data_IF_942138790546
#
_entry.id   IF_942138790546
#
_cell.length_a   1.000
_cell.length_b   1.000
_cell.length_c   1.000
_cell.angle_alpha   90.00
_cell.angle_beta   90.00
_cell.angle_gamma   90.00
#
_symmetry.space_group_name_H-M   'P 1'
#
loop_
_entity.id
_entity.type
_entity.pdbx_description
1 polymer ?
#
# COMPACT_ATOMS: atom_id res chain seq x y z
N UNK A 1 17.03 6.62 6.88
CA UNK A 1 17.05 7.25 5.77
C UNK A 1 16.26 7.65 5.23
N UNK A 2 14.64 7.79 5.86
CA UNK A 2 13.39 7.75 5.05
C UNK A 2 13.36 9.35 5.64
N UNK A 3 13.60 9.74 6.94
CA UNK A 3 13.95 11.19 7.00
C UNK A 3 15.02 11.97 6.47
N UNK A 4 16.07 11.42 6.43
CA UNK A 4 16.70 11.94 5.57
C UNK A 4 16.18 12.96 4.07
N UNK A 5 15.90 12.04 3.47
CA UNK A 5 15.41 11.94 2.44
C UNK A 5 13.99 13.40 2.37
N UNK A 6 13.53 13.17 3.52
CA UNK A 6 12.22 14.56 3.73
C UNK A 6 12.65 15.45 4.10
N UNK A 7 13.82 15.65 5.35
CA UNK A 7 14.50 16.77 5.60
C UNK A 7 15.05 17.15 4.52
N UNK A 8 15.67 16.83 3.56
CA UNK A 8 16.52 17.15 2.30
C UNK A 8 16.34 17.54 1.69
N UNK A 9 14.14 17.24 1.48
CA UNK A 9 13.78 17.76 -0.34
C UNK A 9 12.25 18.03 0.36
N UNK A 10 11.81 19.32 0.65
CA UNK A 10 10.98 19.95 1.18
C UNK A 10 9.85 19.34 0.43
N UNK A 11 9.82 18.68 -0.79
CA UNK A 11 8.69 18.75 -1.63
C UNK A 11 8.40 17.18 -1.67
N UNK A 12 9.35 16.56 -1.61
CA UNK A 12 9.55 14.89 -1.80
C UNK A 12 8.35 14.18 -1.32
N UNK A 13 7.59 13.47 -1.77
CA UNK A 13 6.57 12.47 -1.81
C UNK A 13 7.48 11.27 -1.90
N UNK A 14 7.07 10.04 -0.83
CA UNK A 14 7.69 9.12 -1.36
C UNK A 14 6.69 7.93 -0.77
N UNK A 15 6.91 6.73 -1.72
CA UNK A 15 6.22 5.61 -1.79
C UNK A 15 7.29 4.51 -1.56
N UNK A 16 6.67 4.00 -0.18
CA UNK A 16 7.49 3.03 0.36
C UNK A 16 7.34 1.58 -0.13
N UNK A 17 8.28 0.36 -0.14
CA UNK A 17 7.65 -0.46 -0.46
C UNK A 17 8.81 -1.75 0.58
N UNK A 18 7.67 -2.26 1.40
CA UNK A 18 7.86 -3.64 2.56
C UNK A 18 8.26 -4.73 1.97
N UNK A 19 7.44 -5.27 1.15
CA UNK A 19 6.96 -6.90 0.41
C UNK A 19 7.12 -7.61 1.45
N UNK A 20 6.36 -7.26 2.49
CA UNK A 20 5.75 -8.41 3.72
C UNK A 20 6.74 -8.65 4.32
N UNK A 21 8.08 -7.78 4.50
CA UNK A 21 9.18 -8.36 5.30
C UNK A 21 9.09 -7.88 6.76
N UNK A 22 8.18 -7.45 7.02
CA UNK A 22 7.77 -6.85 8.70
C UNK A 22 7.32 -7.88 9.54
N UNK A 23 7.35 -7.74 11.01
CA UNK A 23 6.46 -8.37 12.01
C UNK A 23 6.06 -6.93 12.30
N UNK A 24 4.51 -6.86 12.63
CA UNK A 24 3.51 -5.96 13.48
C UNK A 24 4.89 -5.02 14.08
N UNK A 25 5.48 -5.61 15.26
CA UNK A 25 6.10 -4.61 16.10
C UNK A 25 7.48 -4.23 15.14
N UNK A 26 7.89 -4.83 14.29
CA UNK A 26 9.20 -4.04 13.43
C UNK A 26 8.63 -2.31 13.03
N UNK A 27 7.17 -2.94 11.87
CA UNK A 27 6.52 -1.99 11.19
C UNK A 27 5.66 -0.55 12.82
N UNK A 28 5.79 -1.29 13.75
CA UNK A 28 5.68 0.18 14.43
C UNK A 28 6.69 0.65 14.80
N UNK A 29 7.62 0.15 14.99
CA UNK A 29 9.28 0.46 15.34
C UNK A 29 9.54 1.73 14.09
N UNK A 30 9.32 1.36 12.82
CA UNK A 30 9.46 2.26 11.70
C UNK A 30 8.13 3.19 11.93
N UNK A 31 7.17 3.23 12.00
CA UNK A 31 6.44 4.35 12.36
C UNK A 31 7.04 5.37 13.49
N UNK A 32 7.60 4.57 14.73
CA UNK A 32 7.98 5.75 15.53
C UNK A 32 9.19 6.12 15.05
N UNK A 33 9.96 5.88 14.47
CA UNK A 33 11.39 6.90 13.95
C UNK A 33 10.74 7.93 12.90
N UNK A 34 9.50 7.75 12.27
CA UNK A 34 9.14 8.67 11.13
C UNK A 34 8.70 9.66 12.08
N UNK A 35 9.13 10.76 11.84
CA UNK A 35 8.52 12.33 12.57
C UNK A 35 7.03 12.39 11.96
N UNK A 36 6.03 12.53 12.74
CA UNK A 36 4.65 12.88 12.63
C UNK A 36 4.77 14.01 11.35
N UNK A 37 5.34 15.27 11.36
CA UNK A 37 5.47 16.28 10.42
C UNK A 37 5.77 15.50 8.76
N UNK A 38 6.40 14.25 9.06
CA UNK A 38 6.75 13.76 7.80
C UNK A 38 6.25 12.88 7.50
N UNK A 39 5.46 12.44 8.07
CA UNK A 39 3.77 11.29 7.64
C UNK A 39 3.27 11.36 6.78
N UNK A 40 2.69 12.15 6.68
CA UNK A 40 2.08 13.21 5.57
C UNK A 40 2.14 12.85 4.36
N UNK A 41 3.75 13.27 3.68
CA UNK A 41 4.46 13.27 2.70
C UNK A 41 4.79 11.99 2.23
N UNK A 42 4.44 10.68 2.93
CA UNK A 42 4.06 9.35 2.87
C UNK A 42 3.10 9.07 1.80
N UNK A 43 3.41 8.92 0.95
CA UNK A 43 2.08 8.44 0.03
C UNK A 43 1.16 6.91 0.49
N UNK A 44 2.38 5.90 1.06
CA UNK A 44 1.61 4.95 1.08
C UNK A 44 2.95 4.13 1.52
N UNK A 45 2.99 2.76 2.31
CA UNK A 45 3.60 1.78 2.11
C UNK A 45 3.01 0.72 2.15
N UNK A 46 3.56 0.43 1.10
CA UNK A 46 3.34 -1.25 0.17
C UNK A 46 3.52 -2.53 1.10
N UNK A 47 2.53 -3.10 1.44
CA UNK A 47 2.96 -4.22 1.69
C UNK A 47 3.46 -4.43 3.36
N UNK A 48 2.82 -3.75 4.25
CA UNK A 48 4.57 -3.72 5.59
C UNK A 48 4.64 -5.32 6.38
N UNK A 49 3.38 -5.65 6.18
CA UNK A 49 3.54 -6.91 7.17
C UNK A 49 3.08 -8.29 6.67
N UNK A 50 3.49 -9.10 6.83
CA UNK A 50 3.44 -10.34 6.27
C UNK A 50 2.19 -10.70 5.91
N UNK A 51 1.18 -10.64 7.12
CA UNK A 51 -0.37 -10.75 7.53
C UNK A 51 -1.01 -9.28 6.70
N UNK A 52 -2.14 -9.25 6.06
CA UNK A 52 -2.79 -8.40 5.81
C UNK A 52 -3.43 -8.04 6.71
N UNK A 53 -3.96 -8.66 7.95
CA UNK A 53 -4.25 -8.18 9.33
C UNK A 53 -3.78 -7.06 10.18
N UNK A 54 -1.99 -7.91 10.01
CA UNK A 54 -0.65 -6.56 10.97
C UNK A 54 -0.76 -5.84 9.94
N UNK A 55 -0.80 -5.71 8.89
CA UNK A 55 -0.83 -4.19 8.10
C UNK A 55 -1.90 -3.48 8.22
N UNK A 56 -2.62 -3.82 8.77
CA UNK A 56 -4.33 -2.90 8.72
C UNK A 56 -3.96 -2.47 10.20
N UNK A 57 -3.84 -3.21 11.21
CA UNK A 57 -3.38 -2.69 12.39
C UNK A 57 -2.15 -1.94 12.73
N UNK A 58 -1.18 -1.73 11.62
CA UNK A 58 0.01 -0.65 11.47
C UNK A 58 -0.58 0.28 11.14
N UNK A 59 -1.70 0.37 10.36
CA UNK A 59 -1.92 1.88 9.36
C UNK A 59 -3.03 2.44 10.39
N UNK A 60 -3.79 1.40 11.10
CA UNK A 60 -4.67 1.93 12.16
C UNK A 60 -3.67 2.92 13.60
N UNK A 61 -2.85 1.69 14.54
CA UNK A 61 -2.00 2.39 15.15
C UNK A 61 -0.68 3.45 14.73
N UNK A 62 -0.17 3.42 13.92
CA UNK A 62 0.52 4.33 13.24
C UNK A 62 0.36 5.97 12.61
N UNK A 63 -1.12 5.84 12.03
CA UNK A 63 -2.04 6.98 11.01
C UNK A 63 -1.34 6.69 9.47
N UNK A 64 0.06 6.10 9.47
CA UNK A 64 0.11 6.11 8.22
C UNK A 64 -0.61 5.19 6.98
N UNK A 65 -0.56 5.76 5.47
CA UNK A 65 -1.45 5.26 4.45
C UNK A 65 -0.62 3.48 4.24
N UNK A 66 -1.36 2.47 3.95
CA UNK A 66 -0.61 1.35 2.87
C UNK A 66 -1.09 1.40 1.82
N UNK A 67 -0.66 0.44 1.59
CA UNK A 67 -0.77 0.16 -0.44
C UNK A 67 -0.53 -1.72 -0.35
N UNK A 68 -1.80 -1.96 -1.24
CA UNK A 68 -1.91 -3.51 -1.63
C UNK A 68 -1.12 -3.72 -2.79
N UNK A 69 -0.33 -4.93 -2.68
CA UNK A 69 0.40 -5.26 -3.98
C UNK A 69 0.33 -6.72 -4.46
N UNK A 70 0.75 -7.61 -3.34
CA UNK A 70 0.80 -9.24 -3.86
C UNK A 70 -0.56 -9.16 -3.35
N UNK A 71 -1.26 -8.65 -1.65
CA UNK A 71 -2.67 -8.96 -1.58
C UNK A 71 -3.65 -8.82 -2.45
N UNK A 72 -3.52 -7.68 -3.40
CA UNK A 72 -4.04 -7.44 -4.72
C UNK A 72 -3.71 -8.80 -5.57
N UNK A 73 -2.52 -9.23 -6.20
CA UNK A 73 -2.21 -9.76 -6.79
C UNK A 73 -2.75 -11.76 -6.68
N UNK A 74 -2.75 -11.77 -4.97
CA UNK A 74 -3.27 -13.04 -4.82
C UNK A 74 -4.90 -13.18 -4.77
N UNK A 75 -5.41 -11.85 -4.47
CA UNK A 75 -7.10 -12.21 -4.14
C UNK A 75 -7.65 -12.01 -5.41
N UNK A 76 -6.93 -11.20 -6.52
CA UNK A 76 -8.07 -11.44 -7.92
C UNK A 76 -7.26 -12.72 -9.15
N UNK A 77 -6.78 -13.70 -7.72
CA UNK A 77 -6.75 -14.88 -8.66
C UNK A 77 -8.33 -16.20 -8.26
N UNK A 78 -9.19 -15.62 -7.48
CA UNK A 78 -9.82 -16.23 -7.10
C UNK A 78 -11.03 -15.62 -7.45
N UNK A 79 -11.94 -16.43 -8.65
CA UNK A 79 -12.99 -15.71 -8.98
C UNK A 79 -14.48 -15.31 -8.34
N UNK A 80 -14.54 -15.71 -6.94
CA UNK A 80 -15.23 -14.81 -6.19
C UNK A 80 -14.81 -13.63 -5.28
N UNK A 81 -13.21 -12.87 -5.72
CA UNK A 81 -13.13 -11.72 -5.64
C UNK A 81 -13.73 -10.65 -5.20
N UNK A 82 -13.84 -9.52 -4.60
CA UNK A 82 -14.53 -8.82 -4.34
C UNK A 82 -13.40 -7.44 -3.88
N UNK A 83 -13.87 -6.14 -3.95
CA UNK A 83 -13.02 -5.36 -3.53
C UNK A 83 -13.20 -4.64 -1.91
N UNK A 84 -14.48 -5.41 -1.63
CA UNK A 84 -14.89 -5.53 0.13
C UNK A 84 -13.61 -6.09 1.15
N UNK A 85 -12.37 -6.92 0.27
CA UNK A 85 -11.88 -7.83 0.96
C UNK A 85 -10.43 -7.13 1.01
N UNK A 86 -10.07 -5.76 0.33
CA UNK A 86 -9.34 -5.08 0.37
C UNK A 86 -9.61 -3.80 0.87
N UNK A 87 -10.14 -3.86 2.26
CA UNK A 87 -10.14 -2.78 3.27
C UNK A 87 -8.95 -2.10 4.01
N UNK A 88 -8.80 -0.74 4.45
CA UNK A 88 -7.45 0.01 5.43
C UNK A 88 -6.54 0.19 4.49
N UNK A 89 -6.41 0.01 3.18
CA UNK A 89 -5.18 0.37 2.70
C UNK A 89 -6.08 2.09 1.75
N UNK A 90 -5.14 2.88 1.34
CA UNK A 90 -5.42 4.32 0.63
C UNK A 90 -4.88 4.05 -0.85
N UNK A 91 -4.47 2.52 -1.02
CA UNK A 91 -3.86 2.42 -2.60
C UNK A 91 -3.88 0.99 -2.86
N UNK A 92 -4.06 0.49 -4.52
CA UNK A 92 -3.38 -0.79 -4.63
C UNK A 92 -3.10 -0.48 -6.17
N UNK A 93 -1.57 -1.12 -5.87
CA UNK A 93 -0.59 -1.36 -6.87
C UNK A 93 -1.06 -2.53 -7.89
N UNK A 94 -1.22 -2.39 -9.09
CA UNK A 94 -1.86 -3.39 -10.49
C UNK A 94 -0.40 -3.49 -11.11
N UNK A 95 0.00 -4.78 -11.15
CA UNK A 95 0.96 -5.51 -12.19
C UNK A 95 0.28 -6.17 -12.60
N UNK A 96 0.02 -5.44 -14.27
CA UNK A 96 -0.77 -5.68 -15.64
C UNK A 96 -0.31 -7.50 -15.83
N UNK A 97 0.90 -7.84 -15.52
CA UNK A 97 1.81 -9.22 -15.98
C UNK A 97 1.63 -9.92 -15.13
N UNK A 98 0.56 -9.88 -13.97
CA UNK A 98 -0.05 -10.52 -12.75
C UNK A 98 -1.23 -10.47 -13.14
N UNK A 99 -2.32 -9.45 -13.65
CA UNK A 99 -3.84 -9.63 -13.09
C UNK A 99 -3.68 -9.98 -14.85
N UNK A 100 -2.97 -9.96 -15.75
CA UNK A 100 -2.94 -10.85 -17.29
C UNK A 100 -4.12 -9.26 -17.92
N UNK A 101 -5.13 -9.67 -17.67
CA UNK A 101 -6.37 -8.52 -18.72
C UNK A 101 -6.49 -7.81 -18.58
N UNK A 102 -5.91 -6.65 -19.59
CA UNK A 102 -6.05 -5.38 -19.91
C UNK A 102 -7.31 -4.68 -19.60
N UNK A 103 -8.31 -5.11 -19.52
CA UNK A 103 -9.91 -5.13 -19.45
C UNK A 103 -10.50 -5.40 -17.81
N UNK A 104 -9.61 -5.94 -17.44
CA UNK A 104 -9.64 -6.96 -15.81
C UNK A 104 -8.80 -5.33 -15.13
N UNK A 105 -7.80 -4.98 -15.66
CA UNK A 105 -6.65 -3.86 -15.16
C UNK A 105 -7.58 -2.72 -14.95
N UNK A 106 -8.59 -2.57 -15.82
CA UNK A 106 -9.01 -0.92 -16.12
C UNK A 106 -10.33 -1.03 -14.96
N UNK A 107 -11.32 -2.46 -14.88
CA UNK A 107 -11.97 -2.74 -14.13
C UNK A 107 -11.95 -2.17 -12.55
N UNK A 108 -10.82 -2.85 -12.27
CA UNK A 108 -9.89 -2.80 -10.90
C UNK A 108 -9.71 -1.00 -10.64
N UNK A 109 -8.84 -0.45 -11.72
CA UNK A 109 -8.64 0.89 -11.72
C UNK A 109 -10.14 2.02 -11.34
N UNK A 110 -11.20 1.50 -11.82
CA UNK A 110 -12.55 2.17 -12.07
C UNK A 110 -12.93 1.73 -10.43
N UNK A 111 -13.12 0.66 -10.08
CA UNK A 111 -13.43 0.29 -8.90
C UNK A 111 -13.17 0.66 -7.29
N UNK A 112 -11.50 0.51 -7.99
CA UNK A 112 -10.73 1.18 -6.71
C UNK A 112 -10.86 3.07 -6.32
N UNK A 113 -10.93 3.56 -7.71
CA UNK A 113 -11.40 4.85 -8.18
C UNK A 113 -12.55 5.09 -7.33
N UNK A 114 -13.52 4.41 -7.54
CA UNK A 114 -15.14 4.72 -7.03
C UNK A 114 -14.68 4.27 -5.33
N UNK A 115 -14.29 3.83 -4.81
CA UNK A 115 -14.01 3.36 -3.33
C UNK A 115 -12.75 4.13 -2.98
N UNK A 116 -12.69 5.54 -3.48
CA UNK A 116 -11.41 6.45 -3.38
C UNK A 116 -10.48 5.93 -3.10
N UNK A 117 -9.84 4.98 -3.78
CA UNK A 117 -8.36 4.22 -3.43
C UNK A 117 -7.66 4.89 -4.93
N UNK A 118 -6.50 5.14 -4.54
CA UNK A 118 -5.31 5.24 -5.38
C UNK A 118 -5.06 4.37 -6.03
N UNK A 119 -5.36 3.82 -7.41
CA UNK A 119 -4.59 2.87 -8.33
C UNK A 119 -3.06 3.21 -8.80
N UNK A 120 -2.49 2.70 -8.73
CA UNK A 120 -0.83 2.48 -9.25
C UNK A 120 -0.92 1.22 -10.20
N UNK A 121 -0.19 1.92 -11.27
CA UNK A 121 -0.14 0.89 -12.34
C UNK A 121 1.58 0.52 -12.25
N UNK A 122 1.85 -0.79 -12.11
CA UNK A 122 3.47 -0.87 -12.08
C UNK A 122 3.62 -2.13 -12.62
N UNK A 123 5.34 -1.86 -12.74
CA UNK A 123 5.95 -3.20 -13.03
C UNK A 123 6.12 -4.33 -11.98
N UNK A 124 5.97 -5.92 -12.73
CA UNK A 124 6.86 -6.62 -11.72
C UNK A 124 8.01 -6.57 -11.40
#
# INVERSE_FOLDING_TARGET
MVNLFLESIPDLHLRLDANRSWSLEKANQFAKYVKPDNRSRIRFLEEPCLKPSDSITFAIESGMAIAWDETLQNAVKNPDFSFGQLTGAKAIVIKPSLVGNIDRCIHLIEEAQSLGLTAVVSSS
#
